data_IF_248472901576
#
_entry.id   IF_248472901576
#
_cell.length_a   1.000
_cell.length_b   1.000
_cell.length_c   1.000
_cell.angle_alpha   90.00
_cell.angle_beta   90.00
_cell.angle_gamma   90.00
#
_symmetry.space_group_name_H-M   'P 1'
#
loop_
_entity.id
_entity.type
_entity.pdbx_description
1 polymer ?
#
# COMPACT_ATOMS: atom_id res chain seq x y z
N UNK A 1 5.10 -25.50 -10.66
CA UNK A 1 5.23 -25.58 -9.89
C UNK A 1 4.72 -24.18 -9.17
N UNK A 2 3.76 -24.43 -8.28
CA UNK A 2 3.07 -23.21 -7.50
C UNK A 2 5.01 -22.90 -6.62
N UNK A 3 4.80 -21.07 -6.86
CA UNK A 3 5.60 -20.54 -6.56
C UNK A 3 5.27 -19.96 -4.89
N UNK A 4 5.99 -19.98 -4.09
CA UNK A 4 5.52 -19.94 -2.41
C UNK A 4 5.73 -18.48 -1.97
N UNK A 5 4.70 -17.61 -1.78
CA UNK A 5 4.73 -16.28 -1.58
C UNK A 5 4.85 -16.51 0.43
N UNK A 6 5.12 -15.41 0.45
CA UNK A 6 5.16 -15.28 2.21
C UNK A 6 4.75 -13.95 2.10
N UNK A 7 4.06 -13.44 3.11
CA UNK A 7 3.79 -12.15 3.75
C UNK A 7 4.40 -12.01 5.06
N UNK A 8 5.07 -10.93 5.33
CA UNK A 8 6.02 -10.58 6.86
C UNK A 8 5.58 -8.91 7.10
N UNK A 9 5.75 -8.70 8.26
CA UNK A 9 5.92 -7.54 9.11
C UNK A 9 7.83 -7.18 8.87
N UNK A 10 7.81 -5.92 8.52
CA UNK A 10 9.15 -5.46 7.68
C UNK A 10 9.96 -4.96 9.14
N UNK A 11 9.44 -5.51 10.30
CA UNK A 11 10.39 -4.98 11.35
C UNK A 11 11.88 -5.03 11.27
N UNK A 12 12.65 -6.01 10.76
CA UNK A 12 13.96 -6.21 10.88
C UNK A 12 14.51 -5.71 9.26
N UNK A 13 13.24 -5.71 8.42
CA UNK A 13 13.71 -5.18 6.82
C UNK A 13 13.84 -4.00 6.68
N UNK A 14 14.12 -2.74 7.23
CA UNK A 14 13.90 -1.72 7.15
C UNK A 14 14.34 -1.24 5.51
N UNK A 15 16.03 -1.68 5.46
CA UNK A 15 16.83 -1.16 4.39
C UNK A 15 16.02 -2.05 3.28
N UNK A 16 15.46 -2.85 3.05
CA UNK A 16 14.50 -3.74 1.90
C UNK A 16 13.52 -2.72 1.95
N UNK A 17 12.62 -2.15 2.92
CA UNK A 17 11.80 -1.38 2.54
C UNK A 17 12.04 0.13 1.83
N UNK A 18 12.78 0.60 2.47
CA UNK A 18 13.37 1.82 1.57
C UNK A 18 13.90 1.39 0.17
N UNK A 19 14.47 0.38 -0.01
CA UNK A 19 14.62 -0.05 -1.45
C UNK A 19 13.62 0.53 -2.20
N UNK A 20 12.50 -0.77 -1.97
CA UNK A 20 11.34 -0.71 -2.58
C UNK A 20 10.05 0.15 -2.73
N UNK A 21 10.40 1.15 -1.90
CA UNK A 21 9.45 2.63 -1.76
C UNK A 21 10.42 3.54 -2.86
N UNK A 22 11.47 3.36 -3.15
CA UNK A 22 12.71 4.44 -4.24
C UNK A 22 12.17 3.41 -5.28
N UNK A 23 11.62 2.21 -5.45
CA UNK A 23 11.41 1.73 -6.81
C UNK A 23 10.27 2.05 -7.29
N UNK A 24 9.40 1.75 -6.14
CA UNK A 24 7.53 2.57 -6.49
C UNK A 24 8.00 3.96 -7.10
N UNK A 25 8.45 4.67 -6.46
CA UNK A 25 8.35 6.11 -6.66
C UNK A 25 8.92 6.27 -7.95
N UNK A 26 9.94 5.43 -8.44
CA UNK A 26 10.53 5.99 -9.67
C UNK A 26 9.90 4.84 -10.95
N UNK A 27 9.19 4.09 -10.52
CA UNK A 27 8.13 3.74 -11.28
C UNK A 27 6.63 4.32 -11.75
N UNK A 28 6.46 4.80 -10.64
CA UNK A 28 5.21 5.86 -10.42
C UNK A 28 5.07 6.82 -11.72
N UNK A 29 6.63 7.24 -11.32
CA UNK A 29 6.84 8.83 -12.29
C UNK A 29 6.40 9.74 -11.99
N UNK A 30 5.59 9.80 -10.63
CA UNK A 30 5.57 11.10 -9.98
C UNK A 30 6.23 11.62 -8.95
N UNK A 31 6.31 12.86 -8.70
CA UNK A 31 6.91 13.22 -7.83
C UNK A 31 6.20 13.07 -6.24
N UNK A 32 6.87 11.99 -4.67
CA UNK A 32 5.92 11.82 -3.62
C UNK A 32 6.51 13.31 -2.84
N UNK A 33 7.53 14.44 -2.84
CA UNK A 33 7.70 14.99 -2.26
C UNK A 33 6.64 15.58 -1.18
N UNK A 34 5.45 15.73 -1.81
CA UNK A 34 4.54 16.81 -1.18
C UNK A 34 4.00 16.10 -0.26
N UNK A 35 4.06 14.60 0.02
CA UNK A 35 3.36 13.46 1.04
C UNK A 35 4.75 13.45 2.37
N UNK A 36 6.21 14.19 1.55
CA UNK A 36 6.81 14.01 2.46
C UNK A 36 7.79 12.45 2.61
N UNK A 37 8.03 11.99 1.42
CA UNK A 37 8.23 10.91 1.15
C UNK A 37 9.53 10.64 1.68
N UNK A 38 10.35 11.93 1.80
CA UNK A 38 11.80 11.37 1.80
C UNK A 38 12.15 11.36 3.45
N UNK A 39 11.57 11.99 4.39
CA UNK A 39 11.22 12.06 5.75
C UNK A 39 10.64 10.45 6.15
N UNK A 40 9.88 9.76 5.25
CA UNK A 40 8.94 8.57 5.08
C UNK A 40 10.12 7.85 5.42
N UNK A 41 11.03 7.88 4.46
CA UNK A 41 12.14 7.02 4.39
C UNK A 41 13.09 7.16 5.34
N UNK A 42 13.39 7.76 5.67
CA UNK A 42 14.50 7.92 7.43
C UNK A 42 13.70 7.43 8.38
N UNK A 43 12.51 7.91 8.41
CA UNK A 43 11.55 7.62 9.99
C UNK A 43 11.13 6.13 10.24
N UNK A 44 11.03 5.08 8.57
CA UNK A 44 10.44 3.74 8.78
C UNK A 44 10.74 2.99 10.05
N UNK A 45 9.59 2.79 10.68
CA UNK A 45 7.99 2.29 9.76
C UNK A 45 7.68 3.51 10.36
N UNK A 46 7.86 4.40 11.16
CA UNK A 46 7.21 5.43 11.43
C UNK A 46 5.63 5.48 11.68
N UNK A 47 5.01 5.88 10.86
CA UNK A 47 3.21 6.05 10.69
C UNK A 47 2.75 4.52 10.79
N UNK A 48 3.67 3.50 10.11
CA UNK A 48 3.32 2.41 9.65
C UNK A 48 3.52 1.33 10.62
N UNK A 49 3.50 1.56 12.13
CA UNK A 49 4.43 1.04 13.22
C UNK A 49 3.22 0.45 14.01
N UNK A 50 3.06 -0.75 14.26
CA UNK A 50 1.94 -0.85 14.97
C UNK A 50 1.92 -0.58 16.68
N UNK A 51 0.31 -0.39 17.18
CA UNK A 51 -0.80 -1.28 16.47
C UNK A 51 -1.47 -0.68 15.67
N UNK A 52 -1.19 0.63 15.30
CA UNK A 52 -2.05 1.15 14.57
C UNK A 52 -2.16 0.94 13.21
N UNK A 53 -0.60 0.67 12.60
CA UNK A 53 -0.03 0.74 11.39
C UNK A 53 -0.12 -0.73 11.25
N UNK A 54 0.83 -0.87 9.97
CA UNK A 54 1.14 -2.14 9.51
C UNK A 54 1.80 -1.83 8.08
N UNK A 55 3.32 -2.64 8.03
CA UNK A 55 4.28 -2.37 6.71
C UNK A 55 4.92 -3.99 6.66
N UNK A 56 3.81 -4.58 5.32
CA UNK A 56 4.09 -6.25 5.16
C UNK A 56 5.18 -5.87 3.68
N UNK A 57 6.28 -6.91 3.69
CA UNK A 57 6.97 -7.30 2.29
C UNK A 57 6.58 -8.77 2.44
N UNK A 58 6.12 -8.74 0.71
CA UNK A 58 6.30 -10.25 0.11
C UNK A 58 7.55 -10.38 -0.15
N UNK A 59 7.41 -11.87 -0.05
CA UNK A 59 8.72 -12.65 -0.49
C UNK A 59 8.53 -13.80 -1.21
N UNK A 60 9.09 -14.03 -2.83
CA UNK A 60 8.63 -15.32 -3.05
C UNK A 60 10.51 -16.22 -2.99
N UNK A 61 10.28 -17.15 -2.52
CA UNK A 61 11.96 -17.69 -1.93
C UNK A 61 12.24 -16.40 -1.12
N UNK A 62 13.84 -16.46 -1.40
CA UNK A 62 14.55 -15.49 -0.47
C UNK A 62 14.43 -14.02 -1.06
N UNK A 63 13.33 -13.89 -2.43
CA UNK A 63 13.66 -12.26 -2.61
C UNK A 63 12.57 -11.49 -2.37
N UNK A 64 13.09 -10.19 -2.07
CA UNK A 64 11.51 -9.05 -2.14
C UNK A 64 10.70 -9.34 -3.49
N UNK A 65 9.25 -9.14 -3.42
CA UNK A 65 8.40 -9.15 -4.36
C UNK A 65 7.80 -8.11 -4.17
N UNK A 66 7.53 -7.76 -3.71
CA UNK A 66 5.99 -6.82 -3.28
C UNK A 66 6.23 -5.99 -1.59
N UNK A 67 5.12 -4.81 -1.38
CA UNK A 67 4.81 -4.02 -0.26
C UNK A 67 3.87 -3.55 -0.37
N UNK A 68 3.37 -3.29 1.16
CA UNK A 68 2.08 -2.41 1.33
C UNK A 68 1.78 -2.28 2.65
N UNK A 69 1.66 -0.86 2.62
CA UNK A 69 1.49 -0.11 4.18
C UNK A 69 0.87 0.35 4.82
N UNK A 70 -0.03 0.23 5.83
CA UNK A 70 -1.52 0.95 6.46
C UNK A 70 -0.77 2.41 7.65
N UNK A 71 -1.65 3.17 7.18
CA UNK A 71 -1.69 3.82 8.28
C UNK A 71 -2.92 4.50 9.07
N UNK A 72 -2.74 5.01 10.38
CA UNK A 72 -4.20 5.65 10.83
C UNK A 72 -3.87 7.21 10.31
N UNK A 73 -5.60 7.58 9.56
CA UNK A 73 -5.82 8.69 9.06
C UNK A 73 -6.66 9.83 10.40
N UNK A 74 -6.96 8.81 11.01
CA UNK A 74 -7.97 9.24 12.31
C UNK A 74 -8.22 8.25 13.22
N UNK A 75 -9.14 7.87 13.93
CA UNK A 75 -9.02 6.43 14.94
C UNK A 75 -10.32 5.99 14.65
N UNK A 76 -10.77 6.22 13.38
CA UNK A 76 -11.81 5.33 12.69
C UNK A 76 -11.94 4.86 10.92
N UNK A 77 -10.42 5.91 10.94
CA UNK A 77 -10.02 5.74 9.14
C UNK A 77 -8.65 5.63 8.74
N UNK A 78 -8.27 4.77 8.28
CA UNK A 78 -6.76 4.33 7.90
C UNK A 78 -6.79 4.27 6.24
N UNK A 79 -5.59 4.42 5.99
CA UNK A 79 -5.10 4.45 4.86
C UNK A 79 -4.13 3.56 3.87
N UNK A 80 -4.27 2.77 2.96
CA UNK A 80 -3.80 1.68 2.25
C UNK A 80 -2.27 2.58 1.08
N UNK A 81 -1.40 2.56 2.02
CA UNK A 81 -0.26 3.09 0.96
C UNK A 81 0.92 2.18 0.42
N UNK A 82 1.34 2.25 -0.73
CA UNK A 82 2.53 1.71 -1.24
C UNK A 82 2.42 0.43 -1.53
N UNK A 83 1.23 0.20 -2.27
CA UNK A 83 1.11 -1.10 -2.91
C UNK A 83 2.19 -1.07 -4.23
N UNK A 84 3.08 -1.74 -4.33
CA UNK A 84 3.60 -2.40 -5.28
C UNK A 84 4.17 -3.35 -5.65
N UNK A 85 4.10 -4.43 -6.78
CA UNK A 85 5.00 -5.61 -6.33
C UNK A 85 5.68 -5.38 -7.88
N UNK A 86 6.95 -6.56 -7.79
CA UNK A 86 7.94 -6.04 -8.55
C UNK A 86 7.68 -6.40 -9.69
N UNK A 87 7.56 -6.67 -11.27
CA UNK A 87 7.19 -6.78 -12.72
C UNK A 87 6.85 -8.50 -12.84
N UNK A 88 8.73 -8.87 -12.03
CA UNK A 88 8.64 -10.43 -12.62
C UNK A 88 7.56 -11.09 -11.74
N UNK A 89 7.37 -10.58 -10.49
CA UNK A 89 6.24 -11.42 -9.62
C UNK A 89 4.52 -11.30 -10.06
N UNK A 90 4.28 -10.00 -10.88
CA UNK A 90 3.28 -9.87 -10.87
C UNK A 90 1.96 -10.79 -11.61
N UNK A 91 2.30 -11.93 -11.74
CA UNK A 91 1.47 -12.92 -12.21
C UNK A 91 1.31 -13.73 -11.10
N UNK A 92 1.64 -13.73 -9.77
CA UNK A 92 1.63 -14.48 -8.83
C UNK A 92 0.70 -14.38 -7.80
N UNK A 93 -0.47 -13.26 -8.04
CA UNK A 93 -1.83 -12.87 -7.28
C UNK A 93 -1.08 -12.18 -5.96
N UNK A 94 -0.15 -11.21 -6.11
CA UNK A 94 0.69 -10.67 -4.59
C UNK A 94 -0.31 -9.54 -4.17
N UNK A 95 -0.60 -8.87 -4.94
CA UNK A 95 -1.03 -7.46 -4.24
C UNK A 95 -2.29 -7.91 -4.42
N UNK A 96 -3.19 -8.78 -4.73
CA UNK A 96 -4.23 -9.44 -3.57
C UNK A 96 -4.11 -10.00 -2.55
N UNK A 97 -3.56 -10.48 -2.43
CA UNK A 97 -2.32 -11.47 -1.19
C UNK A 97 -2.24 -9.96 0.16
N UNK A 98 -1.81 -9.42 -0.16
CA UNK A 98 -1.14 -8.02 0.40
C UNK A 98 -2.46 -7.15 0.79
N UNK A 99 -3.60 -7.00 -0.19
CA UNK A 99 -4.54 -6.25 0.20
C UNK A 99 -5.58 -7.14 1.30
N UNK A 100 -5.81 -8.38 1.00
CA UNK A 100 -6.14 -9.43 1.82
C UNK A 100 -6.05 -9.14 3.29
N UNK A 101 -4.75 -9.15 3.11
CA UNK A 101 -4.06 -9.06 4.75
C UNK A 101 -4.26 -7.87 5.32
N UNK A 102 -4.12 -6.91 4.37
CA UNK A 102 -4.34 -5.05 5.24
C UNK A 102 -5.68 -4.94 5.56
N UNK A 103 -6.56 -5.35 4.70
CA UNK A 103 -8.26 -5.21 5.10
C UNK A 103 -8.86 -6.27 6.20
N UNK A 104 -8.25 -7.48 6.43
CA UNK A 104 -8.17 -8.22 7.44
C UNK A 104 -7.38 -7.30 8.98
N UNK A 105 -6.27 -6.80 8.50
CA UNK A 105 -5.57 -6.31 9.58
C UNK A 105 -6.32 -4.87 10.14
N UNK A 106 -7.00 -4.28 9.22
CA UNK A 106 -8.04 -3.27 9.51
C UNK A 106 -8.66 -3.27 10.42
N UNK A 107 -9.62 -3.99 10.27
CA UNK A 107 -10.29 -4.49 10.74
C UNK A 107 -10.48 -4.83 12.08
N UNK A 108 -9.81 -6.10 12.29
CA UNK A 108 -8.80 -6.30 13.70
C UNK A 108 -8.56 -5.12 14.59
N UNK A 109 -7.65 -4.19 13.95
CA UNK A 109 -7.58 -2.98 14.92
C UNK A 109 -8.89 -1.78 15.19
N UNK A 110 -9.75 -2.13 13.98
CA UNK A 110 -11.24 -1.64 14.47
C UNK A 110 -11.63 -0.35 13.72
N UNK A 111 -10.63 -0.40 12.43
CA UNK A 111 -11.57 0.80 11.74
C UNK A 111 -12.74 0.64 11.04
N UNK A 112 -12.91 1.49 10.75
CA UNK A 112 -14.63 1.45 9.92
C UNK A 112 -14.24 1.69 8.46
N UNK A 113 -13.42 2.62 8.24
CA UNK A 113 -13.32 2.49 7.05
C UNK A 113 -11.71 2.58 6.77
N UNK A 114 -11.47 2.65 5.24
CA UNK A 114 -9.83 2.36 4.70
C UNK A 114 -10.29 3.54 3.54
N UNK A 115 -8.98 4.00 3.47
CA UNK A 115 -9.20 4.92 1.94
C UNK A 115 -7.78 4.95 1.32
N UNK A 116 -8.18 5.12 -0.02
CA UNK A 116 -6.29 5.36 -0.94
C UNK A 116 -6.50 6.20 -1.82
N UNK A 117 -5.31 6.76 -2.52
CA UNK A 117 -5.48 7.43 -3.62
C UNK A 117 -4.72 6.77 -4.66
N UNK A 118 -5.02 6.39 -5.86
CA UNK A 118 -4.10 6.06 -7.03
C UNK A 118 -4.03 6.79 -8.00
N UNK A 119 -3.44 6.15 -9.20
CA UNK A 119 -3.07 7.20 -10.15
C UNK A 119 -3.44 6.59 -11.57
N UNK A 120 -4.96 6.39 -12.15
CA UNK A 120 -5.19 5.61 -13.44
C UNK A 120 -4.27 5.32 -14.21
N UNK A 121 -3.48 6.35 -14.84
CA UNK A 121 -2.76 6.28 -16.03
C UNK A 121 -1.51 5.11 -15.86
N UNK A 122 -1.17 5.18 -14.35
CA UNK A 122 -0.74 4.22 -14.11
C UNK A 122 -0.69 2.82 -13.55
N UNK A 123 -1.84 3.00 -12.92
CA UNK A 123 -2.31 2.01 -12.36
C UNK A 123 -4.00 1.57 -12.30
N UNK A 124 -4.12 1.77 -13.43
CA UNK A 124 -5.84 1.06 -14.25
C UNK A 124 -5.71 -0.33 -13.46
N UNK A 125 -5.07 -1.49 -13.58
CA UNK A 125 -5.43 -2.66 -13.32
C UNK A 125 -5.26 -2.96 -11.59
N UNK A 126 -4.53 -1.89 -10.92
CA UNK A 126 -4.96 -1.77 -9.70
C UNK A 126 -6.47 -1.16 -9.06
N UNK A 127 -6.90 0.04 -10.05
CA UNK A 127 -8.33 -0.01 -9.88
C UNK A 127 -9.28 -0.59 -9.94
N UNK A 128 -9.11 -1.47 -10.74
CA UNK A 128 -10.32 -3.23 -11.39
C UNK A 128 -10.28 -3.86 -9.53
N UNK A 129 -8.93 -4.30 -9.10
CA UNK A 129 -9.02 -4.83 -8.57
C UNK A 129 -9.72 -4.11 -6.95
N UNK A 130 -9.25 -2.78 -6.53
CA UNK A 130 -9.64 -1.99 -5.70
C UNK A 130 -11.55 -2.32 -5.78
N UNK A 131 -11.86 -2.13 -6.83
CA UNK A 131 -13.67 -1.85 -7.28
C UNK A 131 -13.99 -3.58 -7.11
N UNK A 132 -12.77 -4.32 -7.26
CA UNK A 132 -13.37 -5.78 -7.23
C UNK A 132 -13.55 -6.07 -5.52
N UNK A 133 -12.99 -5.28 -4.67
CA UNK A 133 -12.68 -5.26 -2.98
C UNK A 133 -14.13 -4.26 -2.31
N UNK A 134 -14.59 -3.97 -3.28
CA UNK A 134 -16.21 -2.84 -3.22
C UNK A 134 -15.33 -1.24 -2.71
N UNK A 135 -14.28 -1.06 -3.03
CA UNK A 135 -13.45 0.37 -3.13
C UNK A 135 -14.82 1.42 -4.02
N UNK A 136 -14.78 2.54 -3.70
CA UNK A 136 -15.78 3.18 -4.73
C UNK A 136 -15.10 4.44 -4.64
N UNK A 137 -15.51 5.35 -5.73
CA UNK A 137 -14.50 6.87 -5.65
C UNK A 137 -15.03 7.77 -4.71
N UNK A 138 -13.92 8.83 -4.29
CA UNK A 138 -14.66 9.85 -3.09
C UNK A 138 -13.99 10.74 -3.93
N UNK A 139 -14.44 12.23 -3.13
CA UNK A 139 -14.08 13.37 -2.95
C UNK A 139 -12.56 13.63 -2.80
N UNK A 140 -11.37 14.19 -2.90
CA UNK A 140 -10.03 14.16 -2.65
C UNK A 140 -10.63 14.51 -0.98
N UNK A 141 -9.74 13.56 -0.30
CA UNK A 141 -9.27 14.10 1.32
C UNK A 141 -8.20 14.79 1.52
N UNK A 142 -7.46 15.31 0.91
CA UNK A 142 -6.25 16.00 1.05
C UNK A 142 -5.54 16.46 -0.48
N UNK A 143 -4.73 17.71 -0.43
CA UNK A 143 -4.73 18.40 -1.68
C UNK A 143 -3.35 17.73 -2.23
N UNK A 144 -3.46 17.14 -3.34
CA UNK A 144 -2.71 16.44 -4.38
C UNK A 144 -2.45 17.44 -6.03
N UNK A 145 -1.01 17.93 -5.83
CA UNK A 145 -0.58 18.69 -6.75
C UNK A 145 -0.82 17.67 -8.29
N UNK A 146 -0.89 16.62 -8.32
CA UNK A 146 -0.37 15.33 -9.62
C UNK A 146 -2.75 15.53 -9.82
N UNK A 147 -2.21 16.02 -10.95
CA UNK A 147 -3.44 15.71 -12.18
C UNK A 147 -3.62 14.24 -12.20
N UNK A 148 -4.80 13.62 -12.59
CA UNK A 148 -5.44 12.23 -12.80
C UNK A 148 -5.21 11.26 -11.56
N UNK A 149 -5.21 12.16 -10.00
CA UNK A 149 -5.15 10.96 -8.89
C UNK A 149 -6.62 10.95 -8.73
N UNK A 150 -6.97 9.68 -8.63
CA UNK A 150 -8.43 8.87 -7.85
C UNK A 150 -8.47 8.84 -6.28
N UNK A 151 -9.73 9.49 -5.76
CA UNK A 151 -9.68 8.90 -4.09
C UNK A 151 -10.53 7.90 -4.21
N UNK A 152 -10.33 6.90 -3.07
CA UNK A 152 -11.07 5.88 -3.03
C UNK A 152 -11.51 5.32 -1.23
N UNK A 153 -12.64 4.74 -1.35
CA UNK A 153 -12.79 4.49 0.13
C UNK A 153 -13.76 3.04 -0.10
N UNK A 154 -13.17 2.11 1.08
CA UNK A 154 -14.31 0.70 1.12
C UNK A 154 -14.50 1.13 2.63
N UNK A 155 -15.97 0.87 2.97
CA UNK A 155 -16.65 0.25 3.97
C UNK A 155 -16.28 -1.04 4.72
N UNK A 156 -15.11 -1.07 6.16
CA UNK A 156 -15.06 -2.12 6.81
C UNK A 156 -15.95 -2.85 7.44
N UNK A 157 -16.99 -1.89 7.82
CA UNK A 157 -17.85 -2.44 8.64
C UNK A 157 -19.43 -2.16 8.28
#
# INVERSE_FOLDING_TARGET
MDAHVTIQQAGSDIAEVRKIFREYESWLVLDLCFQGFEEELENLPGKYSAPDGRLYLARVADEIAGCIALRPLDSQTCEMKRLFVRQEFRRLQIGRMLIDRLIDDARHIGYTAMRLDTFPPKMGKAVQLYESYGFHEIPPYYNNPNDGVLFMELRLR
#
